data_IF_871828193924
#
_entry.id   IF_871828193924
#
_cell.length_a   1.000
_cell.length_b   1.000
_cell.length_c   1.000
_cell.angle_alpha   90.00
_cell.angle_beta   90.00
_cell.angle_gamma   90.00
#
_symmetry.space_group_name_H-M   'P 1'
#
loop_
_entity.id
_entity.type
_entity.pdbx_description
1 polymer ?
#
# COMPACT_ATOMS: atom_id res chain seq x y z
N UNK A 1 11.44 16.19 -3.08
CA UNK A 1 10.30 17.18 -3.98
C UNK A 1 10.88 18.55 -4.31
N UNK A 2 11.00 19.73 -4.97
CA UNK A 2 11.48 20.33 -5.59
C UNK A 2 10.71 21.91 -4.86
N UNK A 3 11.41 23.10 -4.71
CA UNK A 3 10.16 24.12 -4.27
C UNK A 3 9.28 24.47 -5.34
N UNK A 4 9.53 24.06 -6.59
CA UNK A 4 8.31 24.28 -7.70
C UNK A 4 7.74 23.28 -7.68
N UNK A 5 7.73 21.67 -7.14
CA UNK A 5 6.83 20.88 -7.17
C UNK A 5 6.08 20.99 -6.19
N UNK A 6 6.07 21.01 -5.24
CA UNK A 6 5.75 22.25 -3.73
C UNK A 6 4.55 22.97 -3.79
N UNK A 7 5.02 24.02 -4.45
CA UNK A 7 3.91 25.33 -5.35
C UNK A 7 3.02 24.37 -6.19
N UNK A 8 3.21 24.01 -7.30
CA UNK A 8 2.52 23.25 -8.24
C UNK A 8 1.51 22.44 -7.32
N UNK A 9 1.76 21.67 -6.35
CA UNK A 9 1.13 20.89 -5.36
C UNK A 9 -0.24 21.76 -4.98
N UNK A 10 0.81 22.50 -4.02
CA UNK A 10 -0.38 23.45 -3.31
C UNK A 10 -0.66 24.58 -4.35
N UNK A 11 -0.65 24.07 -5.23
CA UNK A 11 -2.03 25.40 -6.61
C UNK A 11 -3.26 24.33 -6.85
N UNK A 12 -2.62 23.08 -6.67
CA UNK A 12 -3.35 21.50 -7.07
C UNK A 12 -4.81 21.81 -5.89
N UNK A 13 -4.35 22.34 -4.66
CA UNK A 13 -5.26 21.32 -3.66
C UNK A 13 -5.98 23.01 -3.51
N UNK A 14 -5.59 24.13 -3.77
CA UNK A 14 -6.01 25.33 -4.02
C UNK A 14 -7.58 25.28 -4.91
N UNK A 15 -6.96 24.29 -6.17
CA UNK A 15 -8.05 24.73 -7.10
C UNK A 15 -8.97 23.42 -7.07
N UNK A 16 -8.63 22.46 -5.91
CA UNK A 16 -9.63 21.77 -5.65
C UNK A 16 -10.80 22.33 -4.13
N UNK A 17 -10.16 22.89 -3.39
CA UNK A 17 -10.61 23.34 -2.21
C UNK A 17 -11.86 24.80 -3.10
N UNK A 18 -11.29 25.36 -4.02
CA UNK A 18 -11.90 26.12 -4.68
C UNK A 18 -13.34 25.70 -5.38
N UNK A 19 -13.15 24.60 -5.92
CA UNK A 19 -14.54 23.61 -6.67
C UNK A 19 -15.13 22.95 -5.65
N UNK A 20 -15.03 23.26 -4.53
CA UNK A 20 -16.13 22.50 -3.50
C UNK A 20 -17.08 23.22 -3.19
N UNK A 21 -16.89 24.40 -3.63
CA UNK A 21 -17.89 25.45 -2.97
C UNK A 21 -18.90 26.50 -3.59
N UNK A 22 -19.40 25.67 -4.76
CA UNK A 22 -20.53 25.80 -5.32
C UNK A 22 -20.98 25.29 -6.74
N UNK A 23 -22.07 24.72 -6.68
CA UNK A 23 -22.83 23.82 -7.97
C UNK A 23 -22.68 24.04 -9.07
N UNK A 24 -21.79 23.57 -10.14
CA UNK A 24 -22.14 23.35 -11.54
C UNK A 24 -22.93 22.58 -12.56
N UNK A 25 -24.03 23.13 -12.80
CA UNK A 25 -25.03 22.44 -13.58
C UNK A 25 -23.94 22.35 -14.94
N UNK A 26 -24.89 20.74 -15.37
CA UNK A 26 -24.37 19.86 -16.62
C UNK A 26 -25.82 19.94 -17.38
N UNK A 27 -25.94 20.88 -18.23
CA UNK A 27 -26.40 20.36 -19.28
C UNK A 27 -26.38 20.08 -20.57
N UNK A 28 -26.48 19.03 -21.18
CA UNK A 28 -26.05 19.06 -22.26
C UNK A 28 -25.56 17.18 -23.20
N UNK A 29 -26.97 17.07 -23.56
CA UNK A 29 -27.54 15.89 -24.74
C UNK A 29 -26.10 15.50 -25.79
N UNK A 30 -25.52 14.88 -26.32
CA UNK A 30 -25.91 14.59 -27.62
C UNK A 30 -25.71 12.97 -27.72
N UNK A 31 -26.65 12.44 -28.80
CA UNK A 31 -27.15 11.13 -29.23
C UNK A 31 -25.91 11.59 -30.47
N UNK A 32 -25.66 9.27 -30.62
CA UNK A 32 -25.09 8.99 -32.13
C UNK A 32 -26.13 7.72 -32.47
N UNK A 33 -26.25 7.76 -33.42
CA UNK A 33 -27.18 6.21 -33.72
C UNK A 33 -26.30 5.14 -34.24
N UNK A 34 -26.90 4.25 -34.81
CA UNK A 34 -26.74 3.00 -35.05
C UNK A 34 -25.93 2.77 -36.92
N UNK A 35 -25.62 1.81 -36.90
CA UNK A 35 -25.04 1.03 -38.19
C UNK A 35 -25.47 -0.57 -37.72
N UNK A 36 -25.95 -0.88 -38.63
CA UNK A 36 -26.58 -2.62 -38.90
C UNK A 36 -25.64 -3.07 -40.14
N UNK A 37 -25.31 -4.17 -39.82
CA UNK A 37 -24.90 -4.68 -40.82
C UNK A 37 -24.24 -5.82 -40.07
N UNK A 38 -24.83 -7.18 -41.45
CA UNK A 38 -25.11 -8.39 -41.71
C UNK A 38 -24.96 -9.39 -41.08
N UNK A 39 -26.29 -10.41 -41.46
CA UNK A 39 -26.45 -11.97 -40.29
C UNK A 39 -25.15 -13.41 -40.84
N UNK A 40 -25.02 -13.97 -40.08
CA UNK A 40 -24.10 -15.29 -40.15
C UNK A 40 -25.48 -15.94 -39.39
N UNK A 41 -25.37 -17.23 -40.63
CA UNK A 41 -25.87 -18.27 -39.88
C UNK A 41 -26.14 -18.98 -38.51
N UNK A 42 -26.88 -19.65 -37.90
CA UNK A 42 -26.91 -19.76 -36.56
C UNK A 42 -26.15 -21.55 -36.11
N UNK A 43 -24.99 -20.91 -35.34
CA UNK A 43 -24.20 -21.98 -34.45
C UNK A 43 -25.06 -23.11 -34.04
N UNK A 44 -24.55 -24.15 -33.38
CA UNK A 44 -24.96 -25.00 -32.75
C UNK A 44 -25.48 -24.47 -31.11
N UNK A 45 -26.70 -24.35 -30.17
CA UNK A 45 -27.03 -24.32 -29.23
C UNK A 45 -25.97 -24.81 -27.95
N UNK A 46 -24.86 -24.17 -27.87
CA UNK A 46 -24.55 -24.65 -26.24
C UNK A 46 -25.43 -24.19 -25.33
N UNK A 47 -25.90 -24.79 -24.79
CA UNK A 47 -27.04 -24.48 -23.51
C UNK A 47 -25.75 -23.44 -22.72
N UNK A 48 -26.41 -22.27 -22.58
CA UNK A 48 -25.67 -21.33 -21.65
C UNK A 48 -25.08 -21.75 -20.20
N UNK A 49 -24.00 -22.31 -20.54
CA UNK A 49 -23.27 -22.03 -18.86
C UNK A 49 -23.53 -20.90 -18.81
N UNK A 50 -24.06 -20.65 -17.21
CA UNK A 50 -24.14 -19.15 -16.51
C UNK A 50 -22.74 -18.71 -16.58
N UNK A 51 -22.55 -17.76 -17.36
CA UNK A 51 -20.71 -17.03 -17.69
C UNK A 51 -20.85 -16.06 -16.57
N UNK A 52 -20.36 -16.34 -14.97
CA UNK A 52 -20.02 -15.90 -14.38
C UNK A 52 -18.93 -14.31 -15.02
N UNK A 53 -20.02 -13.48 -14.87
CA UNK A 53 -19.70 -12.06 -15.32
C UNK A 53 -18.94 -11.30 -14.61
N UNK A 54 -17.41 -11.49 -14.53
CA UNK A 54 -16.42 -10.99 -13.91
C UNK A 54 -16.39 -9.67 -14.25
N UNK A 55 -17.29 -8.73 -14.97
CA UNK A 55 -16.88 -7.43 -14.95
C UNK A 55 -17.83 -7.27 -14.00
N UNK A 56 -18.86 -7.78 -13.28
CA UNK A 56 -19.27 -7.07 -12.38
C UNK A 56 -18.17 -6.34 -11.01
N UNK A 57 -17.39 -5.90 -11.36
CA UNK A 57 -16.65 -4.97 -10.25
C UNK A 57 -17.63 -4.43 -9.06
N UNK A 58 -17.53 -5.77 -8.55
CA UNK A 58 -18.26 -5.52 -7.02
C UNK A 58 -17.69 -4.22 -6.26
N UNK A 59 -18.55 -3.16 -6.42
CA UNK A 59 -18.00 -2.17 -5.66
C UNK A 59 -17.35 -2.19 -4.00
N UNK A 60 -15.98 -2.28 -4.08
CA UNK A 60 -15.08 -2.58 -3.36
C UNK A 60 -15.81 -1.30 -1.63
N UNK A 61 -16.10 -1.96 -0.81
CA UNK A 61 -16.35 -0.99 0.35
C UNK A 61 -15.32 0.24 0.65
N UNK A 62 -15.31 1.05 0.85
CA UNK A 62 -14.46 2.16 1.19
C UNK A 62 -15.18 3.58 2.41
N UNK A 63 -14.46 3.73 3.51
CA UNK A 63 -14.71 4.42 3.94
C UNK A 63 -14.73 5.88 3.91
N UNK A 64 -16.30 6.15 4.62
CA UNK A 64 -16.60 7.85 3.65
C UNK A 64 -16.70 8.81 4.79
N UNK A 65 -15.56 8.52 5.69
CA UNK A 65 -15.60 9.73 7.32
C UNK A 65 -14.04 10.41 6.83
N UNK A 66 -13.94 11.38 5.97
CA UNK A 66 -12.58 12.25 5.04
C UNK A 66 -12.71 12.40 6.30
N UNK A 67 -11.17 13.65 6.45
CA UNK A 67 -10.10 13.22 5.98
C UNK A 67 -9.65 11.81 6.62
N UNK A 68 -8.61 10.89 6.12
CA UNK A 68 -8.14 9.66 6.76
C UNK A 68 -6.81 9.57 5.82
N UNK A 69 -5.62 8.99 6.67
CA UNK A 69 -4.82 7.93 5.96
C UNK A 69 -4.90 6.89 6.00
N UNK A 70 -4.49 6.74 5.30
CA UNK A 70 -4.73 4.71 4.71
C UNK A 70 -3.31 4.65 4.76
N UNK A 71 -2.62 3.11 5.63
CA UNK A 71 -1.13 2.69 5.33
C UNK A 71 -1.17 1.39 4.73
N UNK A 72 -0.57 1.08 3.48
CA UNK A 72 -0.86 -0.52 3.25
C UNK A 72 0.16 -1.01 4.19
N UNK A 73 -0.42 -2.20 4.86
CA UNK A 73 0.73 -3.24 5.26
C UNK A 73 1.33 -4.23 4.11
N UNK A 74 0.06 -4.65 3.87
CA UNK A 74 0.35 -5.48 2.39
C UNK A 74 -1.01 -5.34 1.88
N UNK A 75 -0.85 -6.10 0.24
CA UNK A 75 -1.50 -5.34 -0.66
C UNK A 75 -3.09 -5.91 -0.24
N UNK A 76 -3.81 -7.02 0.67
CA UNK A 76 -5.14 -7.00 1.02
C UNK A 76 -5.14 -6.15 2.28
N UNK A 77 -4.61 -5.99 3.03
CA UNK A 77 -4.38 -5.18 4.72
C UNK A 77 -4.05 -4.04 5.00
N UNK A 78 -5.35 -3.09 5.32
CA UNK A 78 -5.23 -0.97 5.50
C UNK A 78 -5.27 -1.06 6.93
N UNK A 79 -4.17 -0.09 7.33
CA UNK A 79 -4.60 0.43 8.18
C UNK A 79 -5.00 1.94 8.04
N UNK A 80 -6.03 2.05 8.76
CA UNK A 80 -6.80 3.42 8.79
C UNK A 80 -6.78 4.92 10.10
N UNK A 81 -6.20 5.77 9.85
CA UNK A 81 -5.93 6.55 10.68
C UNK A 81 -6.74 7.41 10.51
N UNK A 82 -7.77 8.09 11.31
CA UNK A 82 -8.49 9.51 11.39
C UNK A 82 -7.90 10.62 11.47
N UNK A 83 -8.46 11.79 10.35
CA UNK A 83 -7.28 12.91 10.63
C UNK A 83 -8.41 13.92 11.06
N UNK A 84 -8.13 15.00 11.72
CA UNK A 84 -9.17 16.24 12.16
C UNK A 84 -8.90 16.91 10.87
N UNK A 85 -10.44 17.15 10.43
CA UNK A 85 -10.72 17.94 9.24
C UNK A 85 -10.43 19.83 9.70
N UNK A 86 -10.70 19.70 10.84
CA UNK A 86 -11.06 21.35 11.39
C UNK A 86 -9.77 21.56 12.04
N UNK A 87 -8.98 21.04 11.88
CA UNK A 87 -7.38 21.92 12.85
C UNK A 87 -5.95 21.57 11.74
N UNK A 88 -6.04 20.50 10.88
CA UNK A 88 -5.04 20.96 9.94
C UNK A 88 -5.33 21.57 8.28
N UNK A 89 -4.68 22.57 8.11
CA UNK A 89 -4.80 22.76 6.62
C UNK A 89 -4.57 21.54 5.55
N UNK A 90 -4.94 21.52 4.17
CA UNK A 90 -4.83 20.61 3.63
C UNK A 90 -3.29 20.59 3.35
N UNK A 91 -2.36 21.50 3.97
CA UNK A 91 -0.64 20.94 3.81
C UNK A 91 -0.24 20.49 4.85
N UNK A 92 -1.13 21.03 6.22
CA UNK A 92 -0.21 20.18 7.46
C UNK A 92 -0.46 18.48 7.08
N UNK A 93 -1.79 18.40 6.78
CA UNK A 93 -2.42 16.73 6.46
C UNK A 93 -1.25 15.96 4.76
N UNK A 94 -0.69 16.83 4.75
CA UNK A 94 -0.10 16.50 3.51
C UNK A 94 1.74 16.15 4.21
N UNK A 95 1.97 17.20 4.75
CA UNK A 95 3.53 17.23 5.45
C UNK A 95 2.78 15.26 6.50
N UNK A 96 2.25 15.48 7.15
CA UNK A 96 1.67 14.73 8.03
C UNK A 96 1.84 12.96 7.33
N UNK A 97 1.37 13.04 6.44
CA UNK A 97 0.77 11.93 5.28
C UNK A 97 2.52 11.23 4.51
N UNK A 98 3.43 12.43 4.29
CA UNK A 98 4.88 12.41 4.00
C UNK A 98 5.81 11.91 4.88
N UNK A 99 5.32 12.64 6.20
CA UNK A 99 6.38 12.00 7.23
C UNK A 99 5.92 10.40 7.47
N UNK A 100 4.15 9.92 7.31
CA UNK A 100 4.14 8.43 7.80
C UNK A 100 4.72 7.49 6.96
N UNK A 101 5.21 8.48 5.67
CA UNK A 101 5.51 7.06 4.50
C UNK A 101 7.02 7.47 4.71
N UNK A 102 7.42 8.42 4.86
CA UNK A 102 9.30 8.26 5.05
C UNK A 102 9.87 7.72 6.14
N UNK A 103 9.05 7.54 7.75
CA UNK A 103 9.28 7.02 8.52
C UNK A 103 9.03 5.57 8.67
N UNK A 104 7.48 4.77 7.88
CA UNK A 104 7.12 3.63 8.18
C UNK A 104 7.87 2.97 6.76
N UNK A 105 8.01 3.70 5.60
CA UNK A 105 8.34 2.46 4.42
C UNK A 105 7.34 1.99 4.09
N UNK A 106 5.73 2.42 4.69
CA UNK A 106 4.96 1.43 3.60
C UNK A 106 4.19 2.67 2.93
N UNK A 107 3.31 2.20 1.87
CA UNK A 107 2.65 3.16 0.68
C UNK A 107 1.82 3.59 1.98
N UNK A 108 1.70 5.12 1.58
CA UNK A 108 0.74 5.76 1.91
C UNK A 108 -0.52 6.50 1.11
N UNK A 109 -1.74 6.79 1.47
CA UNK A 109 -2.35 7.59 0.85
C UNK A 109 -3.24 8.28 1.68
N UNK A 110 -3.29 9.50 1.14
CA UNK A 110 -4.50 10.57 1.88
C UNK A 110 -5.48 10.60 1.73
N UNK A 111 -6.55 10.38 2.05
CA UNK A 111 -7.85 10.88 1.32
C UNK A 111 -8.37 12.15 2.21
N UNK A 112 -8.80 12.73 0.97
CA UNK A 112 -9.54 14.03 1.02
C UNK A 112 -11.06 13.93 1.13
N UNK A 113 -11.48 13.57 -0.30
CA UNK A 113 -12.63 13.74 0.18
C UNK A 113 -12.91 12.02 -1.22
N UNK A 114 -14.46 11.76 -2.02
CA UNK A 114 -14.53 10.56 -2.13
C UNK A 114 -14.20 10.43 -4.03
N UNK A 115 -13.28 12.29 -4.18
CA UNK A 115 -12.51 11.83 -5.56
C UNK A 115 -11.73 12.43 -5.64
N UNK A 116 -10.58 12.36 -4.05
CA UNK A 116 -9.47 13.05 -4.02
C UNK A 116 -8.35 12.23 -3.36
N UNK A 117 -7.67 11.85 -3.70
CA UNK A 117 -6.64 11.24 -2.89
C UNK A 117 -4.96 11.35 -3.55
N UNK A 118 -3.76 11.39 -2.40
CA UNK A 118 -2.77 11.53 -2.47
C UNK A 118 -1.88 10.49 -1.98
N UNK A 119 -1.19 9.69 -3.01
CA UNK A 119 -0.19 8.33 -2.77
C UNK A 119 1.17 8.94 -2.49
N UNK A 120 1.75 8.46 -1.47
CA UNK A 120 3.37 8.30 -0.88
C UNK A 120 3.77 7.24 -1.21
N UNK A 121 4.61 6.99 -1.89
CA UNK A 121 5.46 5.44 -2.11
C UNK A 121 7.00 5.84 -2.20
N UNK A 122 7.43 4.81 -1.57
CA UNK A 122 9.01 4.75 -1.52
C UNK A 122 9.94 4.88 -3.00
N UNK A 123 8.78 4.23 -3.98
CA UNK A 123 9.10 4.13 -5.28
C UNK A 123 8.89 5.51 -6.06
N UNK A 124 8.17 6.42 -5.59
CA UNK A 124 7.22 7.23 -6.90
C UNK A 124 7.18 8.57 -6.21
N UNK A 125 7.63 9.58 -6.62
CA UNK A 125 6.94 11.04 -6.12
C UNK A 125 5.52 11.23 -5.94
N UNK A 126 4.90 11.48 -4.85
CA UNK A 126 3.66 11.93 -4.38
C UNK A 126 2.82 12.48 -5.64
N UNK A 127 1.38 11.13 -5.49
CA UNK A 127 0.50 11.98 -6.82
C UNK A 127 -0.91 11.75 -6.53
N UNK A 128 -1.55 12.72 -7.34
CA UNK A 128 -2.77 12.53 -7.06
C UNK A 128 -3.28 11.77 -7.80
N UNK A 129 -4.55 11.13 -6.75
CA UNK A 129 -5.95 10.25 -7.84
C UNK A 129 -7.34 10.24 -7.28
N UNK A 130 -7.87 10.48 -8.49
CA UNK A 130 -9.66 10.02 -8.44
C UNK A 130 -9.67 8.36 -7.63
N UNK A 131 -8.81 7.26 -7.50
CA UNK A 131 -8.76 6.20 -7.06
C UNK A 131 -9.05 6.10 -5.68
N UNK A 132 -9.57 5.74 -4.93
CA UNK A 132 -9.67 5.65 -4.01
C UNK A 132 -9.10 3.96 -3.27
N UNK A 133 -7.78 3.78 -1.85
CA UNK A 133 -7.45 2.46 -1.98
C UNK A 133 -8.48 1.47 -1.23
N UNK A 134 -8.60 1.01 -2.04
CA UNK A 134 -8.94 -0.86 -2.09
C UNK A 134 -8.12 -1.60 -1.53
N UNK A 135 -8.72 -1.98 -0.02
CA UNK A 135 -8.42 -3.35 0.41
C UNK A 135 -9.73 -4.48 0.71
N UNK A 136 -8.97 -5.88 1.64
CA UNK A 136 -10.14 -6.82 2.02
C UNK A 136 -9.95 -6.68 3.31
N UNK A 137 -9.17 -6.63 3.82
CA UNK A 137 -9.26 -6.20 5.23
C UNK A 137 -8.80 -5.21 6.22
N UNK A 138 -9.31 -4.14 6.84
CA UNK A 138 -8.83 -3.07 7.21
C UNK A 138 -9.01 -2.68 8.77
N UNK A 139 -7.62 -2.15 9.47
CA UNK A 139 -7.88 -2.19 11.02
C UNK A 139 -7.53 -0.22 11.35
N UNK A 140 -7.53 -0.37 12.73
CA UNK A 140 -7.06 1.29 13.03
C UNK A 140 -6.58 1.04 14.23
N UNK A 141 -5.51 1.73 14.70
CA UNK A 141 -5.40 1.73 16.27
C UNK A 141 -3.80 1.33 16.30
N UNK A 142 -3.15 0.59 15.06
CA UNK A 142 -1.94 -0.34 15.46
C UNK A 142 -0.61 0.95 15.40
N UNK A 143 -0.28 1.18 14.25
CA UNK A 143 0.73 1.92 13.83
C UNK A 143 -0.16 3.96 14.22
N UNK A 144 0.66 4.16 15.46
CA UNK A 144 0.74 5.90 15.45
C UNK A 144 1.00 6.65 14.55
N UNK A 145 -0.11 7.80 14.63
CA UNK A 145 0.74 9.09 13.29
C UNK A 145 1.75 9.79 13.84
N UNK A 146 2.44 10.28 13.34
CA UNK A 146 3.35 11.50 13.66
C UNK A 146 3.10 12.45 14.11
N UNK A 147 2.16 12.65 14.29
CA UNK A 147 1.37 13.49 15.39
C UNK A 147 0.58 13.35 16.27
N UNK A 148 0.42 13.56 17.53
CA UNK A 148 -1.21 14.08 18.16
C UNK A 148 -1.95 14.77 17.55
N UNK A 149 -2.99 13.81 17.09
CA UNK A 149 -4.16 14.72 16.30
C UNK A 149 -5.28 14.93 17.90
N UNK A 150 -5.58 16.24 17.48
CA UNK A 150 -6.38 16.73 18.71
C UNK A 150 -7.91 16.01 18.31
N UNK A 151 -8.32 15.56 19.59
CA UNK A 151 -9.69 15.42 19.79
C UNK A 151 -10.48 15.74 19.84
N UNK A 152 -11.78 15.98 18.58
CA UNK A 152 -12.93 17.05 18.41
C UNK A 152 -13.62 16.27 18.14
N UNK A 153 -15.06 16.38 18.28
CA UNK A 153 -16.42 16.22 18.76
C UNK A 153 -16.84 15.20 17.14
N UNK A 154 -16.57 15.80 16.09
CA UNK A 154 -16.48 15.26 14.67
C UNK A 154 -15.47 13.80 14.85
N UNK A 155 -14.04 13.76 15.22
CA UNK A 155 -13.70 12.79 15.42
C UNK A 155 -13.86 11.86 16.06
N UNK A 156 -14.18 11.50 17.01
CA UNK A 156 -14.96 10.77 17.70
C UNK A 156 -16.18 10.07 16.80
N UNK A 157 -17.20 11.13 16.29
CA UNK A 157 -17.90 10.50 15.85
C UNK A 157 -17.58 10.07 14.74
N UNK A 158 -16.66 10.51 13.69
CA UNK A 158 -16.04 9.24 12.58
C UNK A 158 -15.39 8.20 13.36
N UNK A 159 -14.73 7.96 14.10
CA UNK A 159 -13.80 6.73 14.68
C UNK A 159 -15.15 5.83 15.02
N UNK A 160 -16.15 6.05 15.73
CA UNK A 160 -17.52 5.24 16.09
C UNK A 160 -17.72 4.82 14.48
N UNK A 161 -18.16 5.33 14.06
CA UNK A 161 -18.39 5.47 12.36
C UNK A 161 -16.98 3.98 11.61
N UNK A 162 -15.90 4.70 11.78
CA UNK A 162 -15.17 3.44 10.98
C UNK A 162 -14.89 2.23 12.06
N UNK A 163 -15.40 2.01 13.14
CA UNK A 163 -15.31 0.58 13.98
C UNK A 163 -16.28 -0.08 13.31
N UNK A 164 -17.81 0.42 13.01
CA UNK A 164 -18.73 -0.01 12.20
C UNK A 164 -18.72 -0.48 10.82
N UNK A 165 -17.72 0.71 10.36
CA UNK A 165 -16.96 0.10 9.00
C UNK A 165 -15.80 -1.30 8.97
N UNK A 166 -15.22 -1.28 9.67
CA UNK A 166 -14.43 -2.18 9.95
C UNK A 166 -15.24 -3.31 10.50
N UNK A 167 -16.26 -4.01 11.32
CA UNK A 167 -16.88 -4.51 11.68
C UNK A 167 -17.54 -5.05 10.81
N UNK A 168 -18.40 -4.58 9.96
CA UNK A 168 -19.21 -4.89 8.92
C UNK A 168 -18.48 -5.04 7.80
N UNK A 169 -17.92 -5.09 7.47
CA UNK A 169 -16.06 -5.63 6.08
C UNK A 169 -15.73 -6.83 6.71
N UNK A 170 -15.51 -6.96 8.20
CA UNK A 170 -14.38 -7.88 8.97
C UNK A 170 -15.37 -9.51 8.65
N UNK A 171 -16.66 -9.34 8.85
CA UNK A 171 -17.45 -10.37 8.62
C UNK A 171 -17.78 -10.83 7.42
N UNK A 172 -17.12 -10.65 6.71
CA UNK A 172 -17.02 -10.99 4.60
C UNK A 172 -15.29 -11.21 4.53
N UNK A 173 -15.38 -13.00 5.01
CA UNK A 173 -13.89 -13.25 4.91
C UNK A 173 -13.08 -13.05 3.81
N UNK A 174 -12.55 -12.32 4.25
CA UNK A 174 -11.24 -11.41 3.49
C UNK A 174 -10.13 -12.61 3.68
N UNK A 175 -9.61 -13.59 2.63
CA UNK A 175 -8.37 -13.87 2.85
C UNK A 175 -7.65 -13.19 2.65
N UNK A 176 -6.23 -13.30 3.67
CA UNK A 176 -5.00 -12.61 3.83
C UNK A 176 -4.21 -13.23 2.51
N UNK A 177 -4.19 -12.81 1.19
CA UNK A 177 -3.49 -12.96 0.16
C UNK A 177 -2.45 -12.33 0.14
N UNK A 178 -1.31 -12.55 1.08
CA UNK A 178 -0.05 -12.54 0.95
C UNK A 178 0.60 -12.34 -0.48
N UNK A 179 1.50 -11.72 -0.74
CA UNK A 179 2.46 -11.41 -1.73
C UNK A 179 3.21 -13.28 -2.06
N UNK A 180 2.66 -14.14 -2.73
CA UNK A 180 2.90 -15.45 -2.93
C UNK A 180 4.75 -15.84 -3.11
N UNK A 181 5.34 -14.47 -4.07
CA UNK A 181 6.11 -14.26 -4.43
C UNK A 181 7.31 -13.75 -3.88
N UNK A 182 6.82 -13.34 -2.30
CA UNK A 182 7.88 -12.55 -1.42
C UNK A 182 8.60 -11.07 -1.87
N UNK A 183 7.90 -10.44 -3.04
CA UNK A 183 8.20 -9.74 -3.91
C UNK A 183 9.07 -9.79 -4.56
N UNK A 184 9.29 -10.97 -5.42
CA UNK A 184 10.40 -11.55 -6.46
C UNK A 184 9.70 -11.17 -8.03
N UNK A 185 10.99 -10.74 -8.33
CA UNK A 185 10.60 -10.43 -9.99
C UNK A 185 11.31 -11.53 -10.97
N UNK A 186 10.82 -11.86 -11.97
CA UNK A 186 11.41 -12.82 -12.79
C UNK A 186 12.67 -12.07 -13.55
N UNK A 187 13.37 -13.14 -13.09
CA UNK A 187 14.98 -13.31 -13.62
C UNK A 187 15.08 -12.64 -15.09
N UNK A 188 15.92 -12.08 -15.43
CA UNK A 188 16.49 -11.88 -17.15
C UNK A 188 17.54 -12.73 -17.41
N UNK A 189 17.42 -13.09 -18.64
CA UNK A 189 18.54 -14.33 -19.48
C UNK A 189 19.76 -13.92 -18.66
N UNK A 190 20.03 -12.58 -18.93
CA UNK A 190 21.41 -12.83 -18.00
C UNK A 190 21.56 -12.90 -16.61
N UNK A 191 20.71 -12.72 -15.37
CA UNK A 191 20.32 -12.61 -14.09
C UNK A 191 20.37 -14.39 -13.94
N UNK A 192 19.66 -15.21 -14.79
CA UNK A 192 19.71 -16.42 -14.92
C UNK A 192 21.64 -17.40 -14.67
N UNK A 193 21.99 -16.48 -15.82
CA UNK A 193 23.91 -17.08 -15.87
C UNK A 193 24.33 -16.47 -14.99
N UNK A 194 24.31 -15.22 -14.39
CA UNK A 194 24.80 -14.78 -13.55
C UNK A 194 24.43 -15.45 -11.63
N UNK A 195 23.73 -15.59 -11.37
CA UNK A 195 22.86 -15.74 -10.09
C UNK A 195 21.93 -17.26 -9.96
N UNK A 196 22.98 -18.03 -10.56
CA UNK A 196 22.67 -19.69 -11.04
C UNK A 196 23.64 -20.02 -9.65
N UNK A 197 23.16 -20.74 -9.17
CA UNK A 197 24.01 -21.89 -8.26
C UNK A 197 24.30 -21.04 -6.89
N UNK A 198 25.61 -21.22 -6.20
CA UNK A 198 25.84 -21.56 -4.82
C UNK A 198 27.54 -21.09 -4.95
N UNK A 199 27.99 -20.07 -4.36
CA UNK A 199 28.97 -19.64 -3.84
C UNK A 199 29.98 -21.12 -3.29
N UNK A 200 31.27 -21.15 -3.26
CA UNK A 200 31.91 -22.30 -2.80
C UNK A 200 31.81 -22.36 -1.01
N UNK A 201 31.63 -21.79 -0.79
CA UNK A 201 30.75 -21.29 0.89
C UNK A 201 29.27 -21.80 0.67
N UNK A 202 28.52 -22.07 0.10
CA UNK A 202 27.68 -22.43 0.04
C UNK A 202 26.16 -21.36 -0.16
N UNK A 203 26.77 -20.42 0.14
CA UNK A 203 25.56 -19.42 -0.27
C UNK A 203 25.28 -19.47 -1.19
N UNK A 204 24.03 -18.71 -1.90
CA UNK A 204 23.49 -18.38 -3.22
C UNK A 204 24.24 -16.68 -3.86
N UNK A 205 24.76 -17.31 -4.93
CA UNK A 205 24.94 -16.61 -5.76
C UNK A 205 24.35 -15.05 -5.89
N UNK A 206 25.13 -14.14 -5.38
CA UNK A 206 24.76 -12.68 -5.81
C UNK A 206 23.87 -11.88 -4.12
N UNK A 207 24.52 -13.10 -3.24
CA UNK A 207 24.32 -13.06 -1.59
C UNK A 207 25.36 -12.34 -1.36
N UNK A 208 25.36 -11.05 -0.25
CA UNK A 208 26.90 -11.10 -0.07
C UNK A 208 26.97 -11.05 1.96
N UNK A 209 27.54 -10.92 2.80
CA UNK A 209 27.73 -10.52 3.85
C UNK A 209 28.00 -9.27 4.19
N UNK A 210 27.21 -8.09 5.10
CA UNK A 210 27.24 -7.17 5.63
C UNK A 210 28.47 -6.89 6.31
N UNK A 211 29.23 -6.24 6.04
CA UNK A 211 30.49 -5.78 7.02
C UNK A 211 30.00 -5.07 8.05
N UNK A 212 28.84 -4.10 8.05
CA UNK A 212 28.57 -3.61 9.29
C UNK A 212 27.85 -4.80 10.62
N UNK A 213 26.67 -5.52 9.71
CA UNK A 213 25.63 -6.07 10.99
C UNK A 213 26.32 -7.66 10.93
N UNK A 214 27.12 -8.26 9.83
CA UNK A 214 27.32 -9.58 9.26
C UNK A 214 26.42 -10.64 9.00
N UNK A 215 25.63 -9.56 8.80
CA UNK A 215 23.75 -10.39 8.16
C UNK A 215 23.77 -10.56 6.86
N UNK A 216 23.70 -11.60 5.97
CA UNK A 216 23.08 -11.36 4.32
C UNK A 216 22.22 -9.96 3.60
N UNK A 217 22.68 -9.98 2.34
CA UNK A 217 21.88 -8.58 2.09
C UNK A 217 22.98 -8.90 0.20
N UNK A 218 21.58 -8.71 -0.77
CA UNK A 218 22.12 -8.44 -2.07
C UNK A 218 20.90 -9.49 -2.97
N UNK A 219 20.84 -9.26 -4.40
CA UNK A 219 19.62 -10.42 -4.84
C UNK A 219 20.13 -11.56 -5.23
N UNK A 220 19.52 -12.38 -5.14
CA UNK A 220 19.61 -13.88 -5.74
C UNK A 220 18.43 -14.61 -6.26
N UNK A 221 18.49 -15.81 -6.78
CA UNK A 221 17.59 -16.38 -7.66
C UNK A 221 17.21 -17.50 -6.31
N UNK A 222 15.59 -17.09 -5.87
CA UNK A 222 14.88 -17.59 -4.75
C UNK A 222 15.40 -19.57 -4.64
N UNK A 223 16.02 -19.88 -4.00
CA UNK A 223 16.15 -21.37 -3.81
C UNK A 223 14.98 -22.35 -3.82
N UNK A 224 14.04 -21.96 -3.66
CA UNK A 224 12.80 -22.98 -3.58
C UNK A 224 12.26 -23.35 -3.98
N UNK A 225 12.27 -24.53 -5.12
CA UNK A 225 11.61 -25.00 -6.03
C UNK A 225 10.39 -24.30 -6.73
N UNK A 226 9.37 -23.48 -5.89
CA UNK A 226 8.22 -23.57 -5.94
C UNK A 226 8.06 -21.85 -6.41
N UNK A 227 9.84 -21.51 -6.13
CA UNK A 227 9.90 -20.13 -7.18
C UNK A 227 11.01 -19.61 -7.75
N UNK A 228 11.06 -20.83 -8.49
CA UNK A 228 12.08 -20.79 -9.58
C UNK A 228 12.53 -20.15 -10.43
N UNK A 229 13.09 -19.44 -10.41
CA UNK A 229 13.35 -18.24 -11.79
C UNK A 229 12.92 -16.68 -11.18
N UNK A 230 12.57 -16.58 -10.22
CA UNK A 230 12.45 -15.58 -9.54
C UNK A 230 13.67 -14.79 -9.15
N UNK A 231 14.12 -13.64 -8.88
CA UNK A 231 14.89 -12.94 -8.33
C UNK A 231 14.47 -12.14 -7.15
N UNK A 232 15.13 -12.28 -6.12
CA UNK A 232 14.49 -11.78 -4.65
C UNK A 232 15.88 -10.68 -4.03
N UNK A 233 15.21 -9.85 -3.14
CA UNK A 233 16.24 -8.94 -2.88
C UNK A 233 16.33 -9.47 -1.25
N UNK A 234 17.30 -9.80 -0.68
CA UNK A 234 17.83 -9.82 1.19
C UNK A 234 18.39 -8.71 1.14
N UNK A 235 17.37 -8.53 2.51
CA UNK A 235 17.87 -7.15 3.02
C UNK A 235 18.76 -7.48 4.34
N UNK A 236 19.39 -6.79 4.50
CA UNK A 236 20.36 -7.50 6.41
C UNK A 236 20.07 -6.61 7.29
N UNK A 237 20.07 -6.19 8.35
CA UNK A 237 19.71 -5.37 9.58
C UNK A 237 19.92 -3.98 9.43
N UNK A 238 20.74 -3.59 8.97
CA UNK A 238 21.31 -2.47 8.50
C UNK A 238 20.09 -2.21 7.82
N UNK A 239 19.82 -2.88 6.84
CA UNK A 239 19.03 -1.94 5.55
C UNK A 239 17.40 -1.63 6.51
N UNK A 240 17.01 -1.97 7.41
CA UNK A 240 16.02 -1.54 8.10
C UNK A 240 16.29 -0.24 8.56
N UNK A 241 15.30 0.30 7.41
CA UNK A 241 14.96 1.80 7.95
C UNK A 241 13.69 2.06 7.74
N UNK A 242 12.68 0.90 8.37
CA UNK A 242 11.28 1.55 8.96
C UNK A 242 11.08 1.30 10.73
N UNK A 243 10.95 2.58 10.29
CA UNK A 243 10.62 3.19 12.01
C UNK A 243 9.35 3.76 12.00
N UNK A 244 8.74 3.62 13.11
CA UNK A 244 7.52 4.47 14.51
C UNK A 244 7.54 6.20 13.57
N UNK A 245 6.63 6.69 13.22
CA UNK A 245 6.70 7.70 12.67
C UNK A 245 6.36 9.02 14.08
N UNK A 246 6.04 7.83 15.19
CA UNK A 246 5.82 9.03 16.00
C UNK A 246 6.74 8.50 16.86
N UNK A 247 7.38 7.55 17.64
CA UNK A 247 8.25 7.60 18.70
C UNK A 247 9.82 6.98 17.88
N UNK A 248 9.96 7.09 16.56
CA UNK A 248 11.27 7.29 16.06
C UNK A 248 11.90 5.53 16.15
N UNK A 249 11.41 4.82 17.36
CA UNK A 249 12.03 3.48 16.91
C UNK A 249 11.35 2.14 16.01
N UNK A 250 12.24 1.14 16.21
CA UNK A 250 11.92 0.05 14.90
C UNK A 250 10.67 -0.53 14.83
N UNK A 251 10.29 -0.65 13.44
CA UNK A 251 8.84 -1.49 13.95
C UNK A 251 8.67 -2.94 13.97
N UNK A 252 9.84 -3.48 13.37
CA UNK A 252 10.05 -4.99 13.75
C UNK A 252 11.63 -4.78 13.87
N UNK A 253 12.62 -5.97 14.32
CA UNK A 253 13.76 -5.94 14.07
C UNK A 253 14.30 -6.13 12.43
N UNK A 254 13.33 -7.01 12.29
CA UNK A 254 13.74 -7.44 10.46
C UNK A 254 12.88 -5.90 10.10
N UNK A 255 13.16 -5.22 8.37
CA UNK A 255 12.51 -4.78 7.57
C UNK A 255 11.14 -5.44 7.42
N UNK A 256 9.98 -5.02 7.61
CA UNK A 256 8.75 -5.37 7.04
C UNK A 256 8.87 -5.06 5.37
N UNK A 257 8.05 -5.95 5.58
CA UNK A 257 8.05 -6.66 3.26
C UNK A 257 9.13 -6.43 3.06
N UNK A 258 9.76 -7.07 3.52
CA UNK A 258 11.31 -7.43 3.17
C UNK A 258 12.02 -9.30 3.47
N UNK A 259 12.62 -9.76 2.49
CA UNK A 259 13.76 -10.80 2.92
C UNK A 259 14.84 -11.19 3.67
N UNK A 260 15.00 -12.32 4.28
CA UNK A 260 16.32 -12.10 4.51
C UNK A 260 16.81 -13.39 4.85
N UNK A 261 18.11 -13.76 4.64
CA UNK A 261 18.46 -14.85 4.42
C UNK A 261 19.33 -15.67 5.49
N UNK A 262 18.74 -17.19 6.16
CA UNK A 262 18.72 -17.76 7.01
C UNK A 262 19.67 -18.72 6.92
N UNK A 263 20.83 -18.69 7.86
CA UNK A 263 22.39 -19.84 7.04
C UNK A 263 21.42 -21.28 7.55
N UNK A 264 21.22 -20.99 8.54
CA UNK A 264 20.75 -22.56 9.51
C UNK A 264 20.30 -23.55 8.48
N UNK A 265 19.00 -22.60 7.66
CA UNK A 265 18.12 -24.21 6.68
C UNK A 265 18.55 -23.51 5.09
N UNK A 266 19.82 -22.60 5.13
CA UNK A 266 19.46 -21.89 3.58
C UNK A 266 18.78 -21.38 2.36
N UNK A 267 17.70 -20.99 3.64
CA UNK A 267 16.25 -20.66 3.06
C UNK A 267 16.65 -19.20 3.04
N UNK A 268 15.10 -18.63 1.91
CA UNK A 268 14.96 -17.13 2.09
C UNK A 268 13.86 -16.83 2.89
N UNK A 269 13.76 -15.88 3.76
CA UNK A 269 12.67 -15.89 4.59
C UNK A 269 11.99 -14.55 4.74
N UNK A 270 10.94 -14.38 4.18
CA UNK A 270 9.90 -13.21 3.88
C UNK A 270 9.40 -12.45 5.52
N UNK A 271 10.06 -11.56 6.02
CA UNK A 271 9.26 -10.89 6.89
C UNK A 271 7.94 -10.26 7.03
N UNK A 272 7.16 -10.29 7.24
CA UNK A 272 5.55 -9.80 6.76
C UNK A 272 5.02 -8.50 7.30
N UNK A 273 4.49 -7.69 5.99
CA UNK A 273 4.50 -5.88 6.72
C UNK A 273 3.85 -6.20 7.94
N UNK A 274 2.65 -7.32 8.43
CA UNK A 274 2.11 -6.90 9.68
C UNK A 274 2.90 -7.35 10.80
N UNK A 275 3.91 -7.75 10.42
CA UNK A 275 5.08 -7.83 11.76
C UNK A 275 5.40 -6.49 12.26
N UNK A 276 5.09 -5.25 11.58
CA UNK A 276 5.49 -3.86 12.16
C UNK A 276 4.17 -3.57 13.07
N UNK A 277 3.13 -4.34 12.85
CA UNK A 277 2.13 -4.34 13.71
C UNK A 277 2.15 -4.34 15.40
N UNK A 278 2.90 -5.00 15.61
CA UNK A 278 3.51 -5.60 16.84
C UNK A 278 4.17 -4.33 17.71
N UNK A 279 4.61 -3.27 16.99
CA UNK A 279 5.22 -2.37 17.49
C UNK A 279 4.69 -1.67 18.68
N UNK A 280 5.09 -1.24 20.04
CA UNK A 280 4.68 -0.34 20.81
C UNK A 280 5.32 0.71 20.71
N UNK A 281 4.82 2.07 21.28
CA UNK A 281 5.48 3.21 21.24
C UNK A 281 5.34 2.73 22.91
N UNK A 282 7.01 2.89 23.68
CA UNK A 282 7.17 3.37 24.99
C UNK A 282 5.70 4.36 25.03
N UNK A 283 5.00 4.66 25.96
CA UNK A 283 4.17 5.53 27.03
C UNK A 283 5.39 6.64 26.90
N UNK A 284 4.51 7.84 26.45
CA UNK A 284 5.41 9.27 26.58
C UNK A 284 5.78 9.75 27.94
N UNK A 285 6.97 9.18 28.71
CA UNK A 285 7.44 9.78 29.70
C UNK A 285 7.46 11.19 29.81
N UNK A 286 6.28 11.43 30.17
CA UNK A 286 5.88 12.79 30.58
C UNK A 286 7.10 13.90 31.35
#
# INVERSE_FOLDING_TARGET
MSEKDREWFLQQLKNQATKLGKPILIQGRMAYEQRTGDAMPPEPILKEQDTIDMNQREEYPYFKGYPYLVIRIVNSFFQINLLSAEQNDPEDLFRLAQAQADANKFDVCLVMDERSAVYFSSRHEPHFSKDLPMATIFIKDKLRLSVNQPVGADLLRRAGELDAFIQSNSTKTGFLLGDLTKGGRKATQEELICLQGVHENGLPKGLVICPVCGDYRGECLDPNPMMSGLVVRVSCYCDNDALCAYCGGKLNDRKPNSNHYERKDGKIWHTPGFSGLSHRCPDASN
#
